data_IF_535793851354
#
_entry.id   IF_535793851354
#
_cell.length_a   1.000
_cell.length_b   1.000
_cell.length_c   1.000
_cell.angle_alpha   90.00
_cell.angle_beta   90.00
_cell.angle_gamma   90.00
#
_symmetry.space_group_name_H-M   'P 1'
#
loop_
_entity.id
_entity.type
_entity.pdbx_description
1 polymer ?
#
# COMPACT_ATOMS: atom_id res chain seq x y z
N UNK A 1 -32.96 -12.44 -7.66
CA UNK A 1 -32.20 -12.40 -7.45
C UNK A 1 -31.18 -14.09 -7.85
N UNK A 2 -30.91 -14.03 -9.02
CA UNK A 2 -30.88 -15.24 -10.00
C UNK A 2 -29.43 -16.04 -9.25
N UNK A 3 -29.39 -17.67 -8.85
CA UNK A 3 -28.48 -18.53 -8.20
C UNK A 3 -27.26 -18.04 -9.84
N UNK A 4 -27.80 -18.11 -11.03
CA UNK A 4 -26.39 -17.91 -12.11
C UNK A 4 -26.19 -16.45 -11.91
N UNK A 5 -26.54 -15.04 -11.30
CA UNK A 5 -25.57 -14.29 -11.19
C UNK A 5 -24.49 -14.50 -9.80
N UNK A 6 -24.73 -15.20 -8.66
CA UNK A 6 -24.10 -15.54 -7.91
C UNK A 6 -22.64 -16.57 -8.56
N UNK A 7 -22.91 -17.46 -9.20
CA UNK A 7 -22.14 -18.22 -9.65
C UNK A 7 -21.19 -17.74 -10.34
N UNK A 8 -21.82 -16.46 -11.37
CA UNK A 8 -21.32 -16.48 -12.79
C UNK A 8 -20.04 -14.94 -12.27
N UNK A 9 -20.14 -14.86 -11.13
CA UNK A 9 -18.98 -13.84 -10.46
C UNK A 9 -17.92 -13.87 -9.80
N UNK A 10 -17.66 -15.32 -9.45
CA UNK A 10 -16.53 -15.87 -8.94
C UNK A 10 -16.06 -16.72 -9.84
N UNK A 11 -16.07 -17.19 -11.28
CA UNK A 11 -14.99 -17.98 -11.49
C UNK A 11 -14.32 -17.01 -12.42
N UNK A 12 -12.74 -17.79 -12.76
CA UNK A 12 -12.06 -16.84 -13.16
C UNK A 12 -11.11 -18.09 -14.18
N UNK A 13 -10.91 -17.62 -15.25
CA UNK A 13 -9.33 -18.06 -15.94
C UNK A 13 -8.59 -18.36 -14.63
N UNK A 14 -7.49 -19.60 -15.35
CA UNK A 14 -6.67 -20.27 -15.22
C UNK A 14 -5.88 -19.03 -14.46
N UNK A 15 -5.26 -17.79 -15.38
CA UNK A 15 -4.79 -16.96 -15.10
C UNK A 15 -5.11 -16.03 -13.92
N UNK A 16 -6.32 -15.82 -14.51
CA UNK A 16 -6.77 -14.98 -13.14
C UNK A 16 -7.02 -15.58 -11.98
N UNK A 17 -6.77 -16.94 -11.65
CA UNK A 17 -7.02 -17.82 -10.02
C UNK A 17 -5.59 -17.95 -9.92
N UNK A 18 -4.77 -17.56 -10.58
CA UNK A 18 -3.06 -17.87 -10.26
C UNK A 18 -2.33 -16.52 -10.05
N UNK A 19 -3.01 -15.03 -10.79
CA UNK A 19 -2.72 -13.93 -9.62
C UNK A 19 -3.28 -13.72 -8.38
N UNK A 20 -4.82 -13.82 -8.32
CA UNK A 20 -4.93 -14.14 -6.84
C UNK A 20 -4.39 -14.31 -6.47
N UNK A 21 -4.19 -15.84 -6.57
CA UNK A 21 -3.26 -16.46 -5.33
C UNK A 21 -1.95 -15.71 -5.19
N UNK A 22 -0.85 -15.51 -6.19
CA UNK A 22 -0.14 -14.62 -6.24
C UNK A 22 -0.05 -13.78 -4.96
N UNK A 23 -1.13 -12.38 -5.58
CA UNK A 23 -1.43 -11.58 -4.42
C UNK A 23 -1.69 -11.90 -2.97
N UNK A 24 -2.41 -13.19 -3.44
CA UNK A 24 -2.46 -13.84 -1.84
C UNK A 24 -1.30 -13.97 -1.15
N UNK A 25 -0.72 -14.76 -1.47
CA UNK A 25 1.01 -14.94 -1.22
C UNK A 25 1.52 -13.48 -0.31
N UNK A 26 1.62 -12.59 -1.77
CA UNK A 26 1.86 -11.08 -1.34
C UNK A 26 1.49 -10.45 0.06
N UNK A 27 0.54 -10.44 0.42
CA UNK A 27 -0.30 -9.31 1.47
C UNK A 27 -0.07 -10.68 2.34
N UNK A 28 0.28 -11.65 2.63
CA UNK A 28 0.42 -12.87 3.46
C UNK A 28 1.52 -12.75 3.86
N UNK A 29 2.57 -12.37 3.23
CA UNK A 29 3.91 -11.91 3.47
C UNK A 29 4.30 -10.76 4.00
N UNK A 30 3.60 -9.85 3.20
CA UNK A 30 3.56 -8.43 4.04
C UNK A 30 3.10 -8.43 5.31
N UNK A 31 2.17 -8.88 6.06
CA UNK A 31 1.07 -8.87 7.31
C UNK A 31 2.12 -10.13 8.24
N UNK A 32 3.07 -10.73 7.66
CA UNK A 32 4.34 -11.68 8.32
C UNK A 32 4.94 -10.55 9.15
N UNK A 33 5.65 -9.85 7.91
CA UNK A 33 6.56 -8.86 8.07
C UNK A 33 6.10 -7.55 8.92
N UNK A 34 5.09 -7.22 8.94
CA UNK A 34 3.80 -6.76 9.44
C UNK A 34 3.94 -6.93 10.93
N UNK A 35 3.57 -7.87 11.24
CA UNK A 35 3.84 -8.61 12.81
C UNK A 35 5.24 -8.38 13.70
N UNK A 36 6.33 -8.65 12.67
CA UNK A 36 7.45 -8.27 13.46
C UNK A 36 7.98 -6.53 13.18
N UNK A 37 8.08 -6.19 12.34
CA UNK A 37 8.30 -4.59 12.20
C UNK A 37 7.68 -3.16 12.76
N UNK A 38 6.55 -3.79 12.97
CA UNK A 38 5.04 -2.93 13.64
C UNK A 38 5.84 -2.74 15.40
N UNK A 39 5.68 -3.56 15.63
CA UNK A 39 6.29 -3.42 17.40
C UNK A 39 7.80 -3.55 16.96
N UNK A 40 8.53 -3.60 16.81
CA UNK A 40 9.66 -3.54 16.43
C UNK A 40 10.46 -1.95 16.31
N UNK A 41 9.66 -1.09 14.95
CA UNK A 41 9.32 0.05 14.81
C UNK A 41 8.89 1.04 15.79
N UNK A 42 7.79 0.10 16.63
CA UNK A 42 7.22 1.11 18.16
C UNK A 42 7.97 0.95 18.81
N UNK A 43 8.58 -0.21 19.56
CA UNK A 43 9.87 -0.04 20.58
C UNK A 43 10.79 0.83 20.61
N UNK A 44 11.73 0.68 18.88
CA UNK A 44 12.41 1.61 18.86
C UNK A 44 12.31 2.95 18.91
N UNK A 45 10.78 3.56 17.98
CA UNK A 45 10.60 4.85 18.53
C UNK A 45 10.29 5.29 19.81
N UNK A 46 10.17 4.56 20.71
CA UNK A 46 9.78 4.46 21.94
C UNK A 46 10.93 4.75 23.12
N UNK A 47 12.27 4.77 22.72
CA UNK A 47 13.36 4.16 23.30
C UNK A 47 14.33 5.66 23.16
N UNK A 48 13.89 5.86 21.20
CA UNK A 48 14.33 7.23 20.79
C UNK A 48 13.83 8.29 21.64
N UNK A 49 12.20 8.21 21.71
CA UNK A 49 11.22 9.45 22.51
C UNK A 49 11.80 9.57 23.64
N UNK A 50 12.25 8.15 24.68
CA UNK A 50 12.35 8.64 25.79
C UNK A 50 14.17 9.41 25.72
N UNK A 51 14.63 9.13 25.28
CA UNK A 51 16.26 9.41 24.97
C UNK A 51 16.72 11.06 24.30
N UNK A 52 15.31 11.32 23.94
CA UNK A 52 15.18 12.59 23.69
C UNK A 52 15.83 12.57 21.81
N UNK A 53 16.01 11.60 21.44
CA UNK A 53 16.51 12.06 19.84
C UNK A 53 15.38 11.28 19.05
N UNK A 54 14.45 11.79 18.99
CA UNK A 54 13.55 11.55 17.91
C UNK A 54 13.58 12.55 16.63
N UNK A 55 14.03 13.42 16.69
CA UNK A 55 14.46 14.65 16.11
C UNK A 55 15.51 14.11 14.85
N UNK A 56 16.85 12.90 15.04
CA UNK A 56 17.42 12.07 13.64
C UNK A 56 15.91 11.69 12.81
N UNK A 57 14.75 11.40 13.30
CA UNK A 57 13.96 11.32 12.38
C UNK A 57 13.48 12.41 11.15
N UNK A 58 13.51 13.79 11.37
CA UNK A 58 13.05 14.72 10.95
C UNK A 58 13.05 14.74 9.36
N UNK A 59 14.86 14.47 9.28
CA UNK A 59 15.59 14.23 8.15
C UNK A 59 14.61 13.62 7.31
N UNK A 60 14.63 12.28 7.67
CA UNK A 60 14.84 10.82 6.64
C UNK A 60 13.02 11.06 6.34
N UNK A 61 11.67 11.75 7.37
CA UNK A 61 10.56 11.70 7.14
C UNK A 61 10.22 12.59 6.10
N UNK A 62 10.92 13.64 5.55
CA UNK A 62 10.98 14.86 5.12
C UNK A 62 11.51 14.64 3.64
N UNK A 63 12.50 13.41 3.39
CA UNK A 63 12.78 12.84 2.37
C UNK A 63 11.85 11.81 1.76
N UNK A 64 11.35 11.10 2.78
CA UNK A 64 10.06 9.98 2.48
C UNK A 64 9.11 10.99 1.94
N UNK A 65 8.53 11.66 2.39
CA UNK A 65 7.23 12.52 1.98
C UNK A 65 7.49 13.02 0.98
N UNK A 66 8.49 13.74 0.43
CA UNK A 66 8.90 13.83 -1.24
C UNK A 66 8.79 13.39 -1.74
N UNK A 67 9.16 12.07 -1.54
CA UNK A 67 9.19 11.10 -2.73
C UNK A 67 7.74 10.67 -2.53
N UNK A 68 7.10 10.27 -1.33
CA UNK A 68 5.63 10.11 -1.64
C UNK A 68 4.92 10.73 -2.58
N UNK A 69 5.02 12.76 -2.44
CA UNK A 69 4.04 13.47 -3.00
C UNK A 69 4.96 13.40 -4.66
N UNK A 70 5.72 12.93 -4.97
CA UNK A 70 6.24 12.78 -6.19
C UNK A 70 5.45 11.69 -7.09
N UNK A 71 5.52 10.02 -6.32
CA UNK A 71 4.44 9.25 -6.76
C UNK A 71 2.91 9.91 -6.70
N UNK A 72 2.46 10.38 -5.62
CA UNK A 72 0.86 10.44 -5.90
C UNK A 72 0.79 11.88 -6.99
N UNK A 73 1.79 12.54 -6.96
CA UNK A 73 1.61 13.26 -8.55
C UNK A 73 1.54 12.69 -9.88
N UNK A 74 2.41 11.03 -10.03
CA UNK A 74 2.59 10.96 -11.02
C UNK A 74 1.28 10.26 -11.32
N UNK A 75 0.46 9.71 -9.75
CA UNK A 75 -0.94 9.01 -9.73
C UNK A 75 -2.13 9.87 -10.34
N UNK A 76 -1.60 11.22 -10.30
CA UNK A 76 -3.10 11.86 -10.16
C UNK A 76 -2.77 12.22 -11.93
N UNK A 77 -1.58 12.35 -12.07
CA UNK A 77 -1.59 12.51 -13.62
C UNK A 77 -1.94 11.22 -15.21
N UNK A 78 -1.40 10.09 -14.43
CA UNK A 78 -2.12 8.72 -15.01
C UNK A 78 -1.67 7.96 -14.10
N UNK A 79 -3.32 7.47 -13.10
CA UNK A 79 -3.11 6.39 -12.42
C UNK A 79 -3.09 5.19 -13.16
N UNK A 80 -3.60 4.51 -14.33
CA UNK A 80 -3.51 3.59 -15.35
C UNK A 80 -1.81 2.73 -15.17
N UNK A 81 -1.32 3.92 -15.88
CA UNK A 81 0.13 3.72 -16.06
C UNK A 81 0.58 3.24 -14.66
N UNK A 82 0.81 4.00 -13.51
CA UNK A 82 1.15 3.69 -12.34
C UNK A 82 0.65 2.24 -12.01
N UNK A 83 0.12 1.87 -11.86
CA UNK A 83 -0.86 0.55 -11.81
C UNK A 83 -0.40 -0.45 -12.75
N UNK A 84 0.11 0.04 -14.22
CA UNK A 84 0.85 -0.97 -14.69
C UNK A 84 2.21 -1.03 -14.38
N UNK A 85 2.82 -0.18 -13.92
CA UNK A 85 4.01 -0.17 -13.62
C UNK A 85 4.18 -0.86 -11.86
N UNK A 86 3.09 -0.46 -11.17
CA UNK A 86 3.19 -1.47 -10.14
C UNK A 86 3.09 -2.97 -10.47
N UNK A 87 2.21 -3.62 -10.97
CA UNK A 87 2.12 -4.40 -11.75
C UNK A 87 3.72 -5.48 -12.02
N UNK A 88 4.31 -4.95 -13.21
CA UNK A 88 5.26 -5.32 -13.32
C UNK A 88 6.28 -4.66 -12.27
N UNK A 89 6.58 -4.27 -11.32
CA UNK A 89 7.55 -4.39 -10.22
C UNK A 89 7.35 -5.38 -9.30
N UNK A 90 6.03 -6.25 -9.42
CA UNK A 90 5.37 -7.22 -8.00
C UNK A 90 5.23 -8.46 -9.20
N UNK A 91 4.98 -8.37 -10.49
CA UNK A 91 5.07 -9.65 -10.75
C UNK A 91 5.83 -9.82 -12.24
N UNK A 92 6.34 -10.64 -12.25
CA UNK A 92 6.79 -11.29 -13.64
C UNK A 92 6.50 -12.00 -15.12
N UNK A 93 5.19 -11.88 -14.40
CA UNK A 93 3.74 -12.89 -15.52
C UNK A 93 3.22 -11.61 -15.83
N UNK A 94 2.19 -12.17 -16.91
CA UNK A 94 1.19 -11.28 -17.01
C UNK A 94 -0.34 -11.97 -16.56
N UNK A 95 -0.52 -12.55 -16.07
CA UNK A 95 -1.70 -13.00 -15.17
C UNK A 95 -2.62 -12.14 -14.14
N UNK A 96 -1.95 -10.98 -14.27
CA UNK A 96 -2.79 -9.71 -14.23
C UNK A 96 -3.78 -9.17 -15.28
N UNK A 97 -3.34 -9.43 -16.21
CA UNK A 97 -4.24 -9.28 -17.54
C UNK A 97 -5.51 -9.57 -17.32
N UNK A 98 -6.75 -9.17 -16.99
CA UNK A 98 -7.97 -9.87 -16.80
C UNK A 98 -9.04 -9.49 -18.40
N UNK A 99 -9.71 -10.68 -18.74
CA UNK A 99 -10.61 -10.21 -19.73
C UNK A 99 -12.55 -10.51 -19.04
N UNK A 100 -12.64 -9.09 -19.45
CA UNK A 100 -14.17 -8.99 -18.50
C UNK A 100 -15.18 -10.48 -18.70
N UNK A 101 -14.74 -11.29 -20.06
CA UNK A 101 -15.51 -12.49 -20.23
C UNK A 101 -15.64 -13.73 -19.32
N UNK A 102 -14.16 -13.42 -18.78
CA UNK A 102 -13.47 -14.72 -18.46
C UNK A 102 -13.55 -14.49 -17.49
N UNK A 103 -13.11 -13.56 -16.25
CA UNK A 103 -12.52 -12.99 -15.57
C UNK A 103 -13.00 -11.27 -14.66
N UNK A 104 -14.51 -12.48 -14.42
CA UNK A 104 -15.71 -11.05 -14.22
C UNK A 104 -15.57 -10.31 -12.90
N UNK A 105 -14.95 -10.68 -12.35
CA UNK A 105 -14.16 -9.83 -10.95
C UNK A 105 -13.77 -8.68 -10.62
N UNK A 106 -12.79 -8.68 -11.86
CA UNK A 106 -12.23 -7.16 -12.60
C UNK A 106 -13.29 -5.84 -12.77
N UNK A 107 -15.07 -6.50 -12.47
CA UNK A 107 -15.98 -5.32 -13.06
C UNK A 107 -16.30 -4.80 -11.79
N UNK A 108 -16.03 -6.14 -10.31
CA UNK A 108 -15.59 -5.14 -8.90
C UNK A 108 -14.79 -5.39 -8.45
N UNK A 109 -13.58 -4.88 -9.07
CA UNK A 109 -12.34 -4.04 -8.89
C UNK A 109 -11.84 -3.30 -9.80
N UNK A 110 -12.69 -2.25 -10.13
CA UNK A 110 -12.47 -1.33 -11.41
C UNK A 110 -11.05 -0.79 -10.53
N UNK A 111 -10.49 -0.09 -11.49
CA UNK A 111 -9.05 1.36 -11.24
C UNK A 111 -9.59 1.89 -10.15
N UNK A 112 -10.26 2.65 -10.03
CA UNK A 112 -10.79 2.79 -9.23
C UNK A 112 -11.00 3.02 -7.79
N UNK A 113 -11.47 1.71 -7.57
CA UNK A 113 -11.16 1.38 -6.42
C UNK A 113 -9.86 1.34 -5.93
N UNK A 114 -8.86 0.72 -6.58
CA UNK A 114 -7.28 0.93 -6.58
C UNK A 114 -6.93 2.12 -5.88
N UNK A 115 -7.65 3.08 -6.75
CA UNK A 115 -7.24 4.65 -6.35
C UNK A 115 -7.59 5.18 -5.31
N UNK A 116 -8.90 4.74 -4.66
CA UNK A 116 -9.35 4.94 -3.28
C UNK A 116 -8.69 3.68 -2.30
N UNK A 117 -8.43 2.60 -2.44
CA UNK A 117 -7.39 1.93 -1.56
C UNK A 117 -5.69 3.06 -1.83
N UNK A 118 -5.12 2.85 -2.26
CA UNK A 118 -3.94 4.22 -2.65
C UNK A 118 -4.06 5.46 -1.63
N UNK A 119 -5.08 6.09 -2.04
CA UNK A 119 -5.30 7.67 -1.10
C UNK A 119 -5.33 7.03 0.03
N UNK A 120 -6.56 6.19 0.71
CA UNK A 120 -6.76 5.48 2.19
C UNK A 120 -5.10 5.22 2.52
N UNK A 121 -4.08 4.79 1.87
CA UNK A 121 -2.73 4.04 2.33
C UNK A 121 -2.15 5.82 2.46
N UNK A 122 -2.46 6.49 1.77
CA UNK A 122 -1.29 7.65 1.79
C UNK A 122 -1.79 8.77 3.22
N UNK A 123 -3.22 8.76 3.31
CA UNK A 123 -3.70 9.64 4.33
C UNK A 123 -3.27 8.71 5.78
N UNK A 124 -2.83 7.62 6.05
CA UNK A 124 -2.77 6.94 7.09
C UNK A 124 -1.15 7.34 7.56
N UNK A 125 -0.51 6.74 5.83
CA UNK A 125 0.98 6.65 6.21
C UNK A 125 1.06 8.34 6.37
N UNK A 126 0.82 9.38 5.78
CA UNK A 126 1.19 11.13 6.20
C UNK A 126 0.50 11.61 7.63
N UNK A 127 -0.51 10.66 7.93
CA UNK A 127 -0.91 10.75 9.81
C UNK A 127 0.37 9.81 10.45
N UNK A 128 0.69 9.02 10.41
CA UNK A 128 1.74 8.41 10.77
C UNK A 128 3.03 9.20 10.98
N UNK A 129 3.35 9.67 9.54
CA UNK A 129 4.47 10.11 9.84
C UNK A 129 4.14 11.89 10.75
N UNK A 130 3.10 12.30 10.63
CA UNK A 130 2.94 13.78 10.60
C UNK A 130 3.14 13.39 12.90
N UNK A 131 2.81 12.23 12.73
CA UNK A 131 2.85 12.30 14.76
C UNK A 131 4.38 12.28 14.70
N UNK A 132 5.18 11.30 14.07
CA UNK A 132 6.32 11.07 14.46
C UNK A 132 7.02 12.27 14.66
N UNK A 133 7.29 13.34 12.79
CA UNK A 133 7.59 14.22 13.01
C UNK A 133 6.86 14.95 14.00
N UNK A 134 5.91 15.54 14.70
CA UNK A 134 5.75 16.54 16.00
C UNK A 134 6.50 15.86 16.96
N UNK A 135 6.46 14.50 17.23
CA UNK A 135 7.40 14.09 18.64
C UNK A 135 9.10 14.59 18.10
N UNK A 136 9.97 14.42 17.25
CA UNK A 136 10.57 15.04 16.90
C UNK A 136 11.11 16.48 16.87
N UNK A 137 10.14 17.31 16.44
CA UNK A 137 10.03 18.78 16.77
C UNK A 137 9.76 18.99 18.25
N UNK A 138 9.16 18.23 19.16
CA UNK A 138 9.13 18.66 20.75
C UNK A 138 10.57 18.07 21.28
N UNK A 139 11.14 17.10 20.72
CA UNK A 139 12.84 16.48 21.59
C UNK A 139 13.68 17.62 21.11
N UNK A 140 13.71 18.56 20.09
CA UNK A 140 14.16 19.71 19.63
C UNK A 140 14.07 20.70 20.84
N UNK A 141 12.97 21.01 21.41
CA UNK A 141 12.80 21.69 22.02
C UNK A 141 13.07 21.39 23.89
N UNK A 142 13.46 20.29 24.35
CA UNK A 142 13.92 19.82 25.24
C UNK A 142 15.29 19.34 25.84
N UNK A 143 16.28 19.55 24.56
CA UNK A 143 17.61 19.44 24.52
C UNK A 143 18.19 20.47 24.32
#
# INVERSE_FOLDING_TARGET
MDPVFKAGLFFSSAKGLQHFHDVKNLVLFNNAVGIVLVPLGGYLLHQLNKKSLTWLLITPIKVIITASLVIIALMFVNFEQVFIAFHEVLFRNQDWIFDPNTDPVINMLPDTFFLECFLLFFVLFFGAMAVIYWMGRRSLRKG
#
